data_IF_048073126452
#
_entry.id   IF_048073126452
#
_cell.length_a   1.000
_cell.length_b   1.000
_cell.length_c   1.000
_cell.angle_alpha   90.00
_cell.angle_beta   90.00
_cell.angle_gamma   90.00
#
_symmetry.space_group_name_H-M   'P 1'
#
loop_
_entity.id
_entity.type
_entity.pdbx_description
1 polymer ?
#
# COMPACT_ATOMS: atom_id res chain seq x y z
N UNK A 1 -8.39 7.30 -16.45
CA UNK A 1 -7.64 7.83 -17.84
C UNK A 1 -7.92 8.21 -18.87
N UNK A 2 -6.80 8.93 -19.58
CA UNK A 2 -7.06 9.63 -20.95
C UNK A 2 -8.63 9.52 -21.85
N UNK A 3 -9.24 10.15 -22.02
CA UNK A 3 -10.38 10.64 -22.87
C UNK A 3 -12.02 9.35 -22.12
N UNK A 4 -11.55 9.14 -21.24
CA UNK A 4 -13.02 8.81 -19.76
C UNK A 4 -13.44 9.99 -19.58
N UNK A 5 -15.31 9.55 -19.04
CA UNK A 5 -15.72 10.79 -18.19
C UNK A 5 -15.14 11.05 -16.72
N UNK A 6 -13.98 10.43 -16.22
CA UNK A 6 -13.12 10.78 -14.89
C UNK A 6 -14.54 10.54 -13.55
N UNK A 7 -15.83 9.73 -14.23
CA UNK A 7 -16.72 9.42 -13.01
C UNK A 7 -16.94 8.45 -12.11
N UNK A 8 -15.30 7.58 -12.51
CA UNK A 8 -15.09 6.70 -11.00
C UNK A 8 -13.59 6.22 -11.48
N UNK A 9 -13.15 5.44 -10.80
CA UNK A 9 -11.66 5.14 -10.46
C UNK A 9 -11.45 4.23 -11.34
N UNK A 10 -10.20 4.81 -12.41
CA UNK A 10 -9.33 4.25 -14.02
C UNK A 10 -9.26 2.63 -13.52
N UNK A 11 -8.61 2.09 -14.35
CA UNK A 11 -7.96 0.62 -13.90
C UNK A 11 -6.61 1.04 -13.60
N UNK A 12 -5.65 2.33 -13.94
CA UNK A 12 -4.72 2.33 -12.97
C UNK A 12 -5.06 2.74 -11.31
N UNK A 13 -6.17 3.40 -10.95
CA UNK A 13 -6.44 3.57 -9.77
C UNK A 13 -6.86 2.55 -8.95
N UNK A 14 -8.02 1.65 -9.83
CA UNK A 14 -7.99 0.14 -9.46
C UNK A 14 -6.47 -0.70 -8.78
N UNK A 15 -5.37 -0.68 -9.47
CA UNK A 15 -4.06 -1.30 -9.64
C UNK A 15 -3.27 -0.67 -8.33
N UNK A 16 -4.04 0.99 -8.40
CA UNK A 16 -2.97 1.15 -7.05
C UNK A 16 -3.97 0.77 -5.64
N UNK A 17 -5.27 0.65 -6.00
CA UNK A 17 -6.08 0.46 -4.53
C UNK A 17 -5.76 -1.28 -4.36
N UNK A 18 -5.21 -2.20 -5.52
CA UNK A 18 -5.12 -3.42 -5.01
C UNK A 18 -3.98 -4.08 -4.79
N UNK A 19 -2.41 -2.91 -4.94
CA UNK A 19 -1.44 -3.25 -3.72
C UNK A 19 -1.69 -3.05 -2.27
N UNK A 20 -2.25 -1.60 -2.32
CA UNK A 20 -2.87 -1.26 -0.72
C UNK A 20 -3.70 -2.51 -0.10
N UNK A 21 -4.61 -2.47 -0.76
CA UNK A 21 -5.53 -3.58 -0.14
C UNK A 21 -4.78 -4.85 0.42
N UNK A 22 -3.91 -5.27 -1.05
CA UNK A 22 -3.07 -6.17 -0.57
C UNK A 22 -1.67 -6.61 0.62
N UNK A 23 -1.29 -5.27 0.84
CA UNK A 23 -0.70 -4.97 1.99
C UNK A 23 -1.66 -4.72 3.26
N UNK A 24 -2.35 -4.41 3.16
CA UNK A 24 -4.03 -4.23 4.39
C UNK A 24 -4.61 -5.58 4.76
N UNK A 25 -4.16 -6.48 3.86
CA UNK A 25 -4.71 -8.00 3.99
C UNK A 25 -3.45 -8.54 4.16
N UNK A 26 -2.48 -8.87 4.02
CA UNK A 26 -1.50 -9.54 4.37
C UNK A 26 -0.58 -8.79 6.01
N UNK A 27 -0.68 -7.61 6.35
CA UNK A 27 -0.32 -6.77 7.42
C UNK A 27 -1.07 -7.88 8.36
N UNK A 28 -3.18 -7.26 8.18
CA UNK A 28 -3.49 -7.91 9.65
C UNK A 28 -3.56 -9.99 9.69
N UNK A 29 -3.22 -10.58 8.49
CA UNK A 29 -2.92 -12.01 8.56
C UNK A 29 -2.01 -11.99 9.40
N UNK A 30 -0.57 -11.05 9.67
CA UNK A 30 0.44 -11.43 10.19
C UNK A 30 0.32 -10.93 12.28
N UNK A 31 -0.70 -9.70 11.64
CA UNK A 31 -0.70 -9.05 12.87
C UNK A 31 -1.66 -10.35 13.81
N UNK A 32 -2.76 -10.92 13.28
CA UNK A 32 -3.82 -12.05 13.97
C UNK A 32 -2.40 -12.96 14.48
N UNK A 33 -1.93 -13.19 13.09
CA UNK A 33 -0.67 -14.79 13.79
C UNK A 33 -0.07 -14.37 15.15
N UNK A 34 0.39 -12.87 15.07
CA UNK A 34 1.57 -12.64 16.25
C UNK A 34 0.91 -11.96 17.70
N UNK A 35 -0.77 -12.35 17.87
CA UNK A 35 -1.19 -11.94 18.91
C UNK A 35 -1.38 -10.13 18.80
N UNK A 36 -1.33 -9.37 18.01
CA UNK A 36 -1.53 -7.73 18.03
C UNK A 36 -2.27 -7.22 17.11
N UNK A 37 -2.98 -5.86 16.95
CA UNK A 37 -3.98 -5.73 16.24
C UNK A 37 -3.46 -4.06 15.25
N UNK A 38 -4.19 -3.94 14.27
CA UNK A 38 -4.18 -3.16 13.32
C UNK A 38 -5.39 -2.56 12.73
N UNK A 39 -6.70 -2.78 13.67
CA UNK A 39 -7.61 -2.52 13.37
C UNK A 39 -7.91 -0.60 13.40
N UNK A 40 -8.46 0.12 12.44
CA UNK A 40 -8.29 1.07 12.02
C UNK A 40 -7.08 1.60 11.34
N UNK A 41 -6.38 1.19 11.15
CA UNK A 41 -5.42 1.22 9.76
C UNK A 41 -6.16 1.50 8.64
N UNK A 42 -5.57 2.60 8.00
CA UNK A 42 -5.71 2.85 6.62
C UNK A 42 -4.61 3.30 5.73
N UNK A 43 -4.84 3.33 4.43
CA UNK A 43 -3.94 3.39 3.27
C UNK A 43 -4.17 4.72 2.32
N UNK A 44 -3.74 5.63 2.80
CA UNK A 44 -3.42 6.52 1.24
C UNK A 44 -2.77 6.40 0.21
N UNK A 45 -3.40 6.16 -1.15
CA UNK A 45 -2.38 5.70 -2.31
C UNK A 45 -2.34 7.07 -3.22
N UNK A 46 -1.21 7.44 -3.80
CA UNK A 46 -1.07 8.38 -4.96
C UNK A 46 -0.08 7.55 -6.41
N UNK A 47 -0.85 7.85 -7.35
CA UNK A 47 -0.19 7.01 -8.34
C UNK A 47 0.78 8.32 -9.07
N UNK A 48 1.85 7.74 -9.69
CA UNK A 48 2.64 8.96 -10.74
C UNK A 48 2.23 8.01 -12.22
N UNK A 49 2.07 8.59 -13.18
CA UNK A 49 2.40 8.44 -14.29
C UNK A 49 3.45 8.54 -15.18
N UNK A 50 4.38 7.48 -15.62
CA UNK A 50 5.04 8.09 -16.79
C UNK A 50 4.77 7.97 -18.03
N UNK A 51 5.79 8.34 -19.10
CA UNK A 51 5.54 8.60 -20.26
C UNK A 51 6.21 7.43 -21.16
N UNK A 52 5.87 7.16 -22.35
CA UNK A 52 6.52 6.54 -23.24
C UNK A 52 6.54 5.29 -23.06
N UNK A 53 6.50 4.22 -23.06
CA UNK A 53 4.99 4.19 -22.95
C UNK A 53 4.37 4.20 -21.72
N UNK A 54 3.05 4.73 -21.51
CA UNK A 54 2.29 5.49 -20.62
C UNK A 54 1.81 4.27 -19.85
N UNK A 55 2.28 4.28 -18.23
CA UNK A 55 2.36 3.50 -16.91
C UNK A 55 2.36 4.35 -15.85
N UNK A 56 2.27 3.00 -15.09
CA UNK A 56 2.39 3.69 -13.33
C UNK A 56 3.77 3.43 -13.19
N UNK A 57 4.46 4.73 -12.97
CA UNK A 57 5.79 5.05 -12.36
C UNK A 57 6.01 4.93 -11.33
N UNK A 58 5.32 5.58 -10.80
CA UNK A 58 5.46 5.42 -9.16
C UNK A 58 4.65 5.42 -8.00
N UNK A 59 3.95 4.79 -7.00
CA UNK A 59 3.24 4.27 -6.52
C UNK A 59 3.61 4.79 -5.18
N UNK A 60 3.09 6.19 -4.43
CA UNK A 60 3.44 6.32 -3.16
C UNK A 60 1.82 5.64 -2.59
N UNK A 61 2.70 5.23 -1.19
CA UNK A 61 1.60 4.63 0.02
C UNK A 61 2.53 5.55 1.54
N UNK A 62 1.31 6.18 2.02
CA UNK A 62 1.06 6.41 3.34
C UNK A 62 0.28 5.59 4.16
N UNK A 63 0.51 4.99 4.90
CA UNK A 63 0.07 3.65 6.00
C UNK A 63 -0.25 4.55 7.12
N UNK A 64 -0.96 4.86 7.26
CA UNK A 64 -1.64 5.18 8.78
C UNK A 64 -1.62 4.35 9.39
N UNK A 65 -1.12 4.19 10.47
CA UNK A 65 -1.27 3.18 11.82
C UNK A 65 -1.79 3.43 13.20
N UNK A 66 -3.19 2.81 13.71
CA UNK A 66 -4.08 3.67 14.56
C UNK A 66 -3.36 3.35 16.05
N UNK A 67 -2.22 3.45 16.61
CA UNK A 67 -1.42 3.16 17.82
C UNK A 67 0.30 3.67 17.90
N UNK A 68 0.76 4.34 18.85
CA UNK A 68 1.95 5.04 18.70
C UNK A 68 3.03 3.73 19.19
N UNK A 69 2.50 2.90 20.01
CA UNK A 69 3.28 1.95 20.69
C UNK A 69 3.04 0.58 20.24
N UNK A 70 3.39 0.56 18.73
CA UNK A 70 3.64 -0.79 17.98
C UNK A 70 5.05 -0.85 18.33
N UNK A 71 5.38 -2.40 18.63
CA UNK A 71 6.67 -2.78 19.19
C UNK A 71 7.97 -2.72 17.80
N UNK A 72 9.31 -2.56 18.52
CA UNK A 72 9.85 -3.08 16.99
C UNK A 72 9.98 -4.32 16.27
N UNK A 73 9.09 -5.44 17.09
CA UNK A 73 8.90 -6.48 16.35
C UNK A 73 7.67 -6.37 15.55
N UNK A 74 6.68 -5.65 16.24
CA UNK A 74 5.29 -5.65 15.44
C UNK A 74 5.59 -4.38 14.28
N UNK A 75 6.33 -3.41 14.14
CA UNK A 75 7.07 -2.60 13.45
C UNK A 75 7.54 -3.85 12.12
N UNK A 76 8.70 -4.83 12.54
CA UNK A 76 8.89 -5.50 11.22
C UNK A 76 8.35 -6.49 10.79
N UNK A 77 7.02 -6.65 11.37
CA UNK A 77 6.05 -7.51 10.69
C UNK A 77 4.82 -7.27 9.65
N UNK A 78 4.89 -5.74 10.30
CA UNK A 78 4.24 -4.50 9.42
C UNK A 78 4.92 -4.29 8.41
N UNK A 79 6.65 -4.06 8.36
CA UNK A 79 7.23 -3.52 7.19
C UNK A 79 7.05 -4.82 6.09
N UNK A 80 7.93 -6.17 6.86
CA UNK A 80 7.57 -7.30 6.13
C UNK A 80 6.61 -7.33 5.06
N UNK A 81 5.24 -7.25 5.55
CA UNK A 81 4.04 -7.20 4.99
C UNK A 81 3.70 -6.66 4.00
N UNK A 82 4.52 -5.29 4.30
CA UNK A 82 4.35 -4.58 2.97
C UNK A 82 5.50 -4.52 1.65
N UNK A 83 6.54 -5.61 2.11
CA UNK A 83 7.26 -5.18 1.20
C UNK A 83 7.20 -6.75 0.19
N UNK A 84 6.54 -7.72 0.96
CA UNK A 84 6.52 -8.98 0.40
C UNK A 84 5.19 -9.87 -0.15
N UNK A 85 3.92 -8.44 -0.07
CA UNK A 85 2.55 -9.13 -0.41
C UNK A 85 2.28 -9.68 -1.82
N UNK A 86 1.81 -10.67 -2.27
CA UNK A 86 1.32 -11.13 -3.53
C UNK A 86 1.14 -9.86 -4.56
N UNK A 87 0.78 -9.21 -4.38
CA UNK A 87 0.43 -8.16 -5.46
C UNK A 87 1.92 -6.82 -5.28
N UNK A 88 3.01 -6.44 -4.78
CA UNK A 88 3.75 -6.01 -4.43
C UNK A 88 5.30 -7.48 -5.37
N UNK A 89 5.24 -8.40 -5.34
CA UNK A 89 5.72 -9.11 -5.83
C UNK A 89 5.26 -9.30 -7.42
N UNK A 90 3.88 -9.04 -7.36
CA UNK A 90 3.31 -9.22 -8.93
C UNK A 90 3.10 -8.28 -10.12
N UNK A 91 3.52 -6.81 -9.45
CA UNK A 91 4.06 -5.86 -10.34
C UNK A 91 5.55 -5.59 -10.91
N UNK A 92 5.35 -4.64 -12.33
CA UNK A 92 6.81 -4.23 -12.28
C UNK A 92 7.75 -3.82 -11.75
N UNK A 93 8.90 -4.49 -12.00
CA UNK A 93 9.89 -4.04 -10.98
C UNK A 93 10.39 -2.38 -10.72
N UNK A 94 10.20 -1.98 -11.83
CA UNK A 94 10.91 -0.67 -12.36
C UNK A 94 9.57 0.28 -11.42
N UNK A 95 8.60 -0.39 -10.93
CA UNK A 95 7.40 0.70 -10.42
C UNK A 95 8.29 1.25 -9.15
N UNK A 96 8.16 3.04 -8.72
CA UNK A 96 9.20 3.19 -7.67
C UNK A 96 7.57 3.09 -6.83
N UNK A 97 8.06 1.83 -5.50
CA UNK A 97 6.94 2.21 -4.33
C UNK A 97 7.76 3.20 -3.30
N UNK A 98 7.07 4.08 -2.95
CA UNK A 98 7.54 5.32 -2.19
C UNK A 98 7.05 4.81 -0.58
N UNK A 99 7.24 4.63 0.20
CA UNK A 99 6.00 4.07 1.72
C UNK A 99 6.45 4.99 2.47
N UNK A 100 5.51 5.57 3.26
CA UNK A 100 5.37 6.47 4.62
C UNK A 100 4.57 6.17 5.63
N UNK A 101 5.13 5.72 6.79
CA UNK A 101 4.47 5.42 7.90
C UNK A 101 4.29 6.82 8.64
N UNK A 102 2.72 6.60 8.94
CA UNK A 102 2.19 7.78 10.14
C UNK A 102 1.58 7.05 11.63
N UNK A 103 1.97 7.37 12.42
CA UNK A 103 1.30 7.45 14.09
C UNK A 103 0.76 7.96 14.27
N UNK A 104 -0.34 7.97 15.27
CA UNK A 104 -0.94 8.99 15.90
C UNK A 104 0.02 10.17 17.19
N UNK A 105 -0.32 11.02 16.63
CA UNK A 105 0.66 11.76 17.86
C UNK A 105 0.56 11.53 19.51
#
# INVERSE_FOLDING_TARGET
DNNGKGTMFSPTDMFAASLASCMMTIMAISAQAHGFSIDGMYIETEKIMAANPRRVGELKLDIYLPKKDYTEREMRFIETSVKTCPVANSIHPDIVKTITYHLPE
#
